data_IF_940953871422
#
_entry.id   IF_940953871422
#
_cell.length_a   1.000
_cell.length_b   1.000
_cell.length_c   1.000
_cell.angle_alpha   90.00
_cell.angle_beta   90.00
_cell.angle_gamma   90.00
#
_symmetry.space_group_name_H-M   'P 1'
#
loop_
_entity.id
_entity.type
_entity.pdbx_description
1 polymer ?
#
# COMPACT_ATOMS: atom_id res chain seq x y z
N UNK A 1 17.72 27.71 -14.92
CA UNK A 1 16.30 26.93 -14.25
C UNK A 1 16.35 25.85 -13.31
N UNK A 2 16.56 26.12 -12.22
CA UNK A 2 16.44 24.84 -11.28
C UNK A 2 15.18 24.55 -10.99
N UNK A 3 14.92 23.11 -11.70
CA UNK A 3 13.83 22.12 -11.33
C UNK A 3 13.50 21.69 -9.61
N UNK A 4 12.85 22.26 -8.85
CA UNK A 4 12.84 22.18 -7.58
C UNK A 4 11.96 20.94 -7.69
N UNK A 5 12.84 18.99 -6.90
CA UNK A 5 12.17 18.42 -6.96
C UNK A 5 11.02 18.79 -5.41
N UNK A 6 9.68 18.56 -6.35
CA UNK A 6 8.43 18.69 -4.73
C UNK A 6 9.16 17.23 -4.33
N UNK A 7 8.94 17.68 -2.86
CA UNK A 7 9.27 16.43 -1.80
C UNK A 7 7.70 15.82 -2.34
N UNK A 8 7.18 14.46 -2.57
CA UNK A 8 6.17 13.99 -2.76
C UNK A 8 5.75 13.64 -1.36
N UNK A 9 5.17 14.45 -0.46
CA UNK A 9 4.62 14.05 0.49
C UNK A 9 3.80 13.04 0.35
N UNK A 10 4.05 11.70 1.11
CA UNK A 10 2.77 10.82 0.67
C UNK A 10 1.43 11.22 1.08
N UNK A 11 0.89 11.80 -0.14
CA UNK A 11 -0.47 12.26 0.05
C UNK A 11 -1.56 11.45 -0.33
N UNK A 12 -1.77 10.37 0.55
CA UNK A 12 -2.67 8.81 0.42
C UNK A 12 -3.83 10.26 0.41
N UNK A 13 -4.94 9.80 -0.06
CA UNK A 13 -6.42 10.68 -0.30
C UNK A 13 -6.64 10.42 1.25
N UNK A 14 -7.70 11.10 1.51
CA UNK A 14 -8.03 11.21 3.08
C UNK A 14 -9.35 9.70 3.13
N UNK A 15 -9.55 9.26 2.13
CA UNK A 15 -10.59 8.19 1.92
C UNK A 15 -9.47 6.67 1.66
N UNK A 16 -7.84 6.84 1.95
CA UNK A 16 -6.89 6.00 1.66
C UNK A 16 -7.55 4.80 3.15
N UNK A 17 -8.22 4.05 2.58
CA UNK A 17 -7.92 2.67 3.56
C UNK A 17 -6.64 1.94 3.72
N UNK A 18 -6.25 2.00 4.76
CA UNK A 18 -4.70 2.25 5.42
C UNK A 18 -5.12 1.14 6.74
N UNK A 19 -4.45 -0.19 6.24
CA UNK A 19 -4.67 -1.72 7.04
C UNK A 19 -2.91 -2.35 7.19
N UNK A 20 -3.14 -2.92 7.89
CA UNK A 20 -1.80 -4.04 8.30
C UNK A 20 -2.09 -4.94 6.96
N UNK A 21 -0.93 -5.18 6.78
CA UNK A 21 -0.96 -6.58 5.88
C UNK A 21 -1.79 -7.80 6.32
N UNK A 22 -1.75 -8.04 7.21
CA UNK A 22 -3.17 -9.00 8.01
C UNK A 22 -4.15 -9.23 7.58
N UNK A 23 -4.99 -7.19 8.04
CA UNK A 23 -6.04 -7.55 7.46
C UNK A 23 -6.11 -6.94 5.75
N UNK A 24 -5.10 -6.40 5.05
CA UNK A 24 -5.48 -6.84 3.61
C UNK A 24 -4.83 -7.85 3.13
N UNK A 25 -4.44 -8.86 3.65
CA UNK A 25 -4.63 -10.59 3.38
C UNK A 25 -6.12 -10.71 3.88
N UNK A 26 -6.93 -10.65 4.38
CA UNK A 26 -8.19 -11.17 4.86
C UNK A 26 -8.95 -10.58 3.69
N UNK A 27 -9.14 -9.22 4.00
CA UNK A 27 -9.70 -8.36 2.92
C UNK A 27 -9.99 -8.32 1.35
N UNK A 28 -8.20 -9.03 0.85
CA UNK A 28 -8.12 -9.32 -0.78
C UNK A 28 -8.53 -10.67 -0.99
N UNK A 29 -8.32 -11.73 -0.05
CA UNK A 29 -8.76 -12.87 0.06
C UNK A 29 -7.19 -13.58 -0.69
N UNK A 30 -7.80 -14.72 -1.43
CA UNK A 30 -6.52 -15.46 -2.03
C UNK A 30 -6.07 -15.50 -2.83
N UNK A 31 -4.83 -15.20 -2.66
CA UNK A 31 -3.69 -15.16 -3.42
C UNK A 31 -2.74 -13.87 -3.00
N UNK A 32 -3.24 -13.33 -2.15
CA UNK A 32 -2.72 -11.86 -0.92
C UNK A 32 -2.27 -12.73 0.09
N UNK A 33 -1.49 -13.74 0.73
CA UNK A 33 -0.91 -13.99 1.99
C UNK A 33 0.10 -13.11 2.23
N UNK A 34 0.53 -12.85 3.45
CA UNK A 34 1.52 -12.20 3.85
C UNK A 34 3.02 -12.00 2.97
N UNK A 35 2.90 -12.72 2.96
CA UNK A 35 4.70 -13.59 1.65
C UNK A 35 4.04 -12.98 0.79
N UNK A 36 2.78 -13.37 -0.12
CA UNK A 36 2.41 -12.98 -1.42
C UNK A 36 2.50 -10.74 -1.45
N UNK A 37 2.12 -10.53 -0.98
CA UNK A 37 1.95 -8.74 -0.70
C UNK A 37 3.40 -8.53 -0.32
N UNK A 38 4.47 -9.04 0.52
CA UNK A 38 5.38 -8.43 0.69
C UNK A 38 6.21 -8.71 -0.57
N UNK A 39 6.43 -9.85 -1.38
CA UNK A 39 6.58 -10.37 -3.00
C UNK A 39 6.28 -9.04 -3.44
N UNK A 40 5.18 -8.78 -3.78
CA UNK A 40 4.85 -7.19 -4.63
C UNK A 40 4.86 -6.19 -4.44
N UNK A 41 5.62 -5.90 -3.03
CA UNK A 41 5.71 -4.77 -2.49
C UNK A 41 7.50 -4.52 -3.23
N UNK A 42 8.17 -6.25 -3.10
CA UNK A 42 9.90 -5.87 -3.51
C UNK A 42 10.25 -6.45 -5.02
N UNK A 43 9.11 -6.75 -5.54
CA UNK A 43 8.95 -7.16 -6.99
C UNK A 43 9.22 -5.39 -7.39
N UNK A 44 8.09 -4.57 -6.49
CA UNK A 44 7.69 -3.03 -6.95
C UNK A 44 6.30 -3.17 -8.06
N UNK A 45 5.54 -4.19 -8.08
CA UNK A 45 4.06 -4.30 -8.19
C UNK A 45 3.33 -3.47 -7.90
N UNK A 46 3.74 -3.15 -6.48
CA UNK A 46 2.84 -2.02 -5.45
C UNK A 46 3.69 -0.68 -5.36
N UNK A 47 3.59 0.44 -6.00
CA UNK A 47 4.20 1.64 -5.47
C UNK A 47 3.82 2.15 -3.60
N UNK A 48 5.18 2.80 -3.48
CA UNK A 48 4.87 3.33 -2.09
C UNK A 48 4.46 4.83 -2.00
N UNK A 49 3.60 4.92 -1.54
CA UNK A 49 2.92 6.49 -1.07
C UNK A 49 1.60 5.95 -2.07
N UNK A 50 0.94 5.25 -2.99
CA UNK A 50 0.02 4.84 -3.65
C UNK A 50 -0.72 3.48 -3.06
N UNK A 51 0.20 2.26 -2.88
CA UNK A 51 -0.72 1.21 -2.79
C UNK A 51 0.12 0.33 -1.00
N UNK A 52 1.29 1.47 -0.66
CA UNK A 52 1.55 0.92 0.61
C UNK A 52 2.19 2.09 1.34
N UNK A 53 2.92 2.26 2.42
CA UNK A 53 3.61 3.08 3.48
C UNK A 53 4.37 2.21 3.90
N UNK A 54 5.32 2.76 4.40
CA UNK A 54 6.06 2.36 5.65
C UNK A 54 5.99 3.30 6.87
N UNK A 55 4.82 2.95 7.75
CA UNK A 55 4.58 3.45 8.84
C UNK A 55 5.38 3.41 9.76
N UNK A 56 6.72 3.41 9.56
CA UNK A 56 8.08 3.09 11.01
C UNK A 56 7.72 4.26 11.81
N UNK A 57 8.17 3.95 12.82
CA UNK A 57 8.56 5.07 14.10
C UNK A 57 9.52 5.62 13.61
N UNK A 58 10.07 6.82 13.61
CA UNK A 58 11.71 6.87 13.25
C UNK A 58 12.72 6.44 14.81
N UNK A 59 13.50 6.14 14.20
CA UNK A 59 14.56 4.60 14.92
C UNK A 59 13.98 3.07 14.94
N UNK A 60 12.59 2.95 15.04
CA UNK A 60 12.55 1.45 14.81
C UNK A 60 12.97 0.60 13.76
N UNK A 61 13.54 -0.60 13.94
CA UNK A 61 14.27 -1.27 13.63
C UNK A 61 12.80 -2.08 13.05
N UNK A 62 11.92 -2.34 13.43
CA UNK A 62 10.80 -2.93 12.96
C UNK A 62 9.94 -2.12 12.07
N UNK A 63 9.91 -2.70 10.73
CA UNK A 63 9.12 -2.04 9.53
C UNK A 63 7.71 -1.82 9.88
N UNK A 64 6.67 -1.69 9.49
CA UNK A 64 5.48 -1.00 10.14
C UNK A 64 4.48 -1.03 8.55
N UNK A 65 4.57 -1.52 7.99
CA UNK A 65 3.83 -1.43 6.46
C UNK A 65 2.42 -1.54 6.62
N UNK A 66 2.24 -0.40 5.89
CA UNK A 66 0.05 -0.31 6.02
C UNK A 66 0.02 -0.33 4.52
N UNK A 67 -0.96 -1.25 4.44
CA UNK A 67 -1.49 -1.40 2.71
C UNK A 67 -2.33 -0.61 2.30
N UNK A 68 -2.84 0.27 1.45
CA UNK A 68 -3.98 1.20 0.97
C UNK A 68 -4.87 -0.06 0.01
N UNK A 69 -5.84 -0.27 0.84
CA UNK A 69 -6.81 -1.41 0.18
C UNK A 69 -7.09 -1.04 -1.31
N UNK A 70 -7.61 0.83 -1.12
CA UNK A 70 -8.50 0.96 -2.47
C UNK A 70 -7.48 0.98 -3.76
N UNK A 71 -6.33 1.44 -3.51
CA UNK A 71 -5.73 1.72 -4.59
C UNK A 71 -5.28 0.31 -5.31
N UNK A 72 -5.17 -1.08 -4.39
CA UNK A 72 -4.88 -2.05 -4.94
C UNK A 72 -5.87 -2.86 -5.33
N UNK A 73 -7.24 -2.75 -4.82
CA UNK A 73 -8.56 -3.39 -5.98
C UNK A 73 -8.79 -2.66 -6.82
N UNK A 74 -8.33 -0.86 -7.22
CA UNK A 74 -8.43 -0.19 -7.97
C UNK A 74 -7.29 -0.99 -9.33
N UNK A 75 -6.12 -0.86 -9.20
CA UNK A 75 -5.26 -1.32 -9.86
C UNK A 75 -5.24 -2.84 -10.36
N UNK A 76 -6.24 -3.62 -9.89
CA UNK A 76 -6.88 -4.92 -10.66
C UNK A 76 -7.99 -4.61 -11.04
N UNK A 77 -8.52 -3.52 -11.39
CA UNK A 77 -9.83 -3.76 -11.62
C UNK A 77 -10.87 -4.68 -11.39
N UNK A 78 -10.88 -4.85 -10.05
CA UNK A 78 -11.98 -5.77 -9.23
C UNK A 78 -12.92 -4.92 -9.07
N UNK A 79 -14.31 -4.78 -9.86
CA UNK A 79 -14.99 -3.87 -9.70
C UNK A 79 -15.68 -4.24 -8.61
N UNK A 80 -16.09 -2.85 -7.70
CA UNK A 80 -16.06 -2.04 -6.50
C UNK A 80 -18.01 -2.99 -6.27
N UNK A 81 -18.44 -3.85 -7.18
CA UNK A 81 -19.85 -4.29 -7.57
C UNK A 81 -19.92 -5.58 -6.81
N UNK A 82 -18.86 -6.08 -5.91
CA UNK A 82 -19.32 -6.85 -5.33
C UNK A 82 -19.14 -7.00 -3.71
N UNK A 83 -20.07 -5.68 -3.11
CA UNK A 83 -20.28 -5.18 -1.74
C UNK A 83 -21.99 -5.80 -1.68
#
# INVERSE_FOLDING_TARGET
MGRSLKKVKSTLPKDAELVTIEQASIRLGKGFSRRSILRRIDDGEWEEGIHWIDDRRIGSAKRLIKINIAAVMELRGIPAAYR
#
